data_IF_017368444859
#
_entry.id   IF_017368444859
#
_cell.length_a   1.000
_cell.length_b   1.000
_cell.length_c   1.000
_cell.angle_alpha   90.00
_cell.angle_beta   90.00
_cell.angle_gamma   90.00
#
_symmetry.space_group_name_H-M   'P 1'
#
loop_
_entity.id
_entity.type
_entity.pdbx_description
1 polymer ?
#
# COMPACT_ATOMS: atom_id res chain seq x y z
N UNK A 1 12.68 2.25 -3.21
CA UNK A 1 11.38 1.32 -3.21
C UNK A 1 12.30 -0.47 -3.43
N UNK A 2 13.42 -0.46 -4.53
CA UNK A 2 13.63 -1.16 -5.06
C UNK A 2 14.33 -2.50 -4.03
N UNK A 3 15.08 -1.68 -3.01
CA UNK A 3 15.40 -2.28 -1.49
C UNK A 3 14.52 -3.22 -0.81
N UNK A 4 13.64 -2.63 -0.60
CA UNK A 4 11.96 -2.74 0.09
C UNK A 4 11.18 -3.74 -0.73
N UNK A 5 11.05 -4.28 -2.11
CA UNK A 5 11.00 -5.07 -2.83
C UNK A 5 11.93 -6.40 -2.94
N UNK A 6 13.18 -6.17 -2.96
CA UNK A 6 13.69 -7.24 -2.34
C UNK A 6 13.96 -7.90 -1.21
N UNK A 7 13.20 -7.09 0.06
CA UNK A 7 13.20 -7.68 1.33
C UNK A 7 11.84 -8.36 1.48
N UNK A 8 10.89 -7.52 0.90
CA UNK A 8 9.72 -8.44 0.36
C UNK A 8 9.87 -10.20 -0.19
N UNK A 9 10.33 -10.09 -1.64
CA UNK A 9 10.71 -11.01 -1.86
C UNK A 9 11.72 -11.86 -1.61
N UNK A 10 12.81 -11.57 -0.40
CA UNK A 10 13.45 -12.43 0.46
C UNK A 10 12.92 -13.17 1.41
N UNK A 11 11.90 -12.22 2.44
CA UNK A 11 11.87 -12.25 3.72
C UNK A 11 10.39 -12.27 3.24
N UNK A 12 9.60 -12.04 2.69
CA UNK A 12 8.37 -11.52 2.99
C UNK A 12 7.75 -10.58 3.97
N UNK A 13 6.96 -10.46 4.41
CA UNK A 13 6.36 -9.21 5.47
C UNK A 13 7.55 -9.39 6.90
N UNK A 14 8.05 -8.27 7.37
CA UNK A 14 8.13 -8.32 8.97
C UNK A 14 7.58 -8.14 9.83
N UNK A 15 7.91 -8.06 10.97
CA UNK A 15 7.22 -7.97 12.17
C UNK A 15 6.98 -6.25 12.36
N UNK A 16 8.04 -5.19 12.06
CA UNK A 16 8.32 -3.83 11.86
C UNK A 16 7.39 -3.61 10.70
N UNK A 17 6.98 -4.17 9.57
CA UNK A 17 6.49 -3.91 8.51
C UNK A 17 4.68 -3.87 9.10
N UNK A 18 4.50 -5.11 9.56
CA UNK A 18 3.56 -5.38 10.01
C UNK A 18 2.94 -3.95 10.48
N UNK A 19 3.59 -3.67 11.89
CA UNK A 19 3.74 -2.53 12.57
C UNK A 19 3.41 -0.87 11.80
N UNK A 20 3.95 -0.81 10.96
CA UNK A 20 4.02 -0.11 9.84
C UNK A 20 2.72 -0.14 9.14
N UNK A 21 2.00 -1.00 9.29
CA UNK A 21 0.91 -1.03 8.19
C UNK A 21 -0.43 -0.98 9.09
N UNK A 22 -0.36 -1.39 10.05
CA UNK A 22 -1.47 -1.37 11.35
C UNK A 22 -1.40 -0.14 11.65
N UNK A 23 -0.66 1.14 11.73
CA UNK A 23 -0.46 2.54 11.78
C UNK A 23 -1.27 3.63 10.84
N UNK A 24 -2.74 2.96 10.44
CA UNK A 24 -3.93 3.39 9.67
C UNK A 24 -3.27 3.80 8.09
N UNK A 25 -2.00 3.58 7.82
CA UNK A 25 -1.30 3.26 6.77
C UNK A 25 -2.65 2.39 5.52
N UNK A 26 -3.25 1.62 5.70
CA UNK A 26 -3.88 0.91 4.84
C UNK A 26 -5.37 1.43 4.90
N UNK A 27 -5.50 1.87 5.77
CA UNK A 27 -7.26 3.03 6.38
C UNK A 27 -7.25 3.97 5.53
N UNK A 28 -5.81 4.14 5.36
CA UNK A 28 -5.46 6.01 4.74
C UNK A 28 -6.12 5.78 3.03
N UNK A 29 -6.07 4.10 2.55
CA UNK A 29 -6.56 3.86 1.24
C UNK A 29 -7.58 3.52 0.94
N UNK A 30 -7.69 2.81 1.61
CA UNK A 30 -9.10 1.86 2.05
C UNK A 30 -9.91 1.99 2.29
N UNK A 31 -9.85 3.03 3.47
CA UNK A 31 -10.61 3.32 4.15
C UNK A 31 -11.54 4.50 3.48
N UNK A 32 -12.54 4.72 4.51
CA UNK A 32 -13.67 6.13 4.22
C UNK A 32 -12.37 7.65 3.80
N UNK A 33 -13.24 8.30 2.84
CA UNK A 33 -12.71 9.40 2.43
C UNK A 33 -12.33 10.26 3.11
N UNK A 34 -11.13 11.49 3.70
CA UNK A 34 -11.02 11.75 5.15
C UNK A 34 -12.01 13.16 4.48
N UNK A 35 -12.71 12.68 5.60
CA UNK A 35 -13.98 14.38 5.67
C UNK A 35 -13.15 15.37 6.16
N UNK A 36 -13.64 17.02 5.50
CA UNK A 36 -13.18 18.16 6.53
C UNK A 36 -12.28 18.99 5.64
N UNK A 37 -12.05 19.97 6.19
CA UNK A 37 -11.55 21.03 5.38
C UNK A 37 -10.12 21.41 6.30
N UNK A 38 -9.15 21.84 5.47
CA UNK A 38 -7.95 22.48 5.79
C UNK A 38 -6.49 21.56 5.78
N UNK A 39 -5.37 22.27 5.86
CA UNK A 39 -4.46 21.68 5.59
C UNK A 39 -3.72 20.03 5.49
N UNK A 40 -4.13 19.61 7.29
CA UNK A 40 -4.41 18.34 7.69
C UNK A 40 -4.77 17.56 6.21
N UNK A 41 -6.23 17.89 5.97
CA UNK A 41 -7.23 16.83 5.35
C UNK A 41 -6.67 16.78 3.44
N UNK A 42 -6.10 18.11 3.44
CA UNK A 42 -5.32 18.19 1.40
C UNK A 42 -3.94 17.36 1.62
N UNK A 43 -3.18 17.56 2.81
CA UNK A 43 -2.17 16.52 3.20
C UNK A 43 -2.73 14.66 2.71
N UNK A 44 -3.35 14.40 3.80
CA UNK A 44 -4.53 12.90 3.40
C UNK A 44 -4.98 12.76 2.14
N UNK A 45 -5.75 13.37 1.28
CA UNK A 45 -5.86 13.19 0.44
C UNK A 45 -5.06 12.84 -0.75
N UNK A 46 -4.20 13.94 -1.05
CA UNK A 46 -2.60 13.98 -1.59
C UNK A 46 -2.21 12.54 -1.66
N UNK A 47 -1.49 11.93 -0.15
CA UNK A 47 -1.20 10.81 0.46
C UNK A 47 -2.11 9.48 -0.09
N UNK A 48 -3.23 9.48 0.16
CA UNK A 48 -4.39 8.53 -0.87
C UNK A 48 -4.12 8.57 -2.00
N UNK A 49 -4.13 9.30 -2.86
CA UNK A 49 -3.94 9.74 -4.14
C UNK A 49 -3.12 9.34 -4.76
N UNK A 50 -2.09 9.39 -4.04
CA UNK A 50 -0.89 8.75 -4.41
C UNK A 50 -0.08 7.31 -4.50
N UNK A 51 -1.27 7.05 -3.26
CA UNK A 51 -0.79 5.70 -3.29
C UNK A 51 -1.94 4.95 -3.88
N UNK A 52 -3.22 5.30 -4.14
CA UNK A 52 -4.45 4.49 -5.37
C UNK A 52 -3.26 4.33 -6.69
N UNK A 53 -2.85 5.68 -6.59
CA UNK A 53 -2.03 5.77 -8.33
C UNK A 53 -1.26 4.74 -8.48
N UNK A 54 -0.25 4.68 -7.81
CA UNK A 54 0.60 3.33 -7.56
C UNK A 54 -0.07 1.82 -7.43
N UNK A 55 -1.13 1.84 -6.52
CA UNK A 55 -1.82 0.63 -6.82
C UNK A 55 -2.61 0.40 -7.95
N UNK A 56 -3.33 1.09 -8.48
CA UNK A 56 -4.04 0.95 -10.24
C UNK A 56 -2.85 0.65 -10.60
N UNK A 57 -1.56 1.01 -10.50
CA UNK A 57 -0.84 0.82 -11.98
C UNK A 57 -0.02 -1.01 -11.09
N UNK A 58 0.20 -1.05 -10.01
CA UNK A 58 0.66 -2.02 -9.86
C UNK A 58 0.34 -2.79 -8.27
N UNK A 59 -0.24 -3.26 -7.72
CA UNK A 59 -0.33 -4.46 -6.24
C UNK A 59 1.13 -4.44 -5.63
N UNK A 60 2.24 -5.02 -6.10
CA UNK A 60 3.43 -5.19 -5.66
C UNK A 60 3.87 -4.20 -5.22
N UNK A 61 4.08 -2.89 -6.16
CA UNK A 61 4.92 -2.02 -5.99
C UNK A 61 4.28 -1.02 -4.72
N UNK A 62 2.33 -1.02 -5.01
CA UNK A 62 2.20 -0.69 -3.81
C UNK A 62 2.64 -1.18 -2.76
N UNK A 63 2.17 -2.42 -1.73
CA UNK A 63 3.03 -2.82 -1.01
C UNK A 63 4.40 -2.40 -0.72
N UNK A 64 4.86 -2.13 -1.37
CA UNK A 64 6.76 -1.92 -1.20
C UNK A 64 6.40 -0.42 -0.40
N UNK A 65 5.73 0.81 -1.77
CA UNK A 65 5.91 1.80 -1.47
C UNK A 65 5.08 2.10 -0.04
N UNK A 66 3.63 1.28 0.59
CA UNK A 66 3.07 2.07 1.63
C UNK A 66 3.58 1.77 2.38
N UNK A 67 4.85 0.50 2.88
CA UNK A 67 6.07 0.22 3.49
C UNK A 67 7.05 1.24 3.85
N UNK A 68 7.96 1.80 2.94
CA UNK A 68 8.97 2.19 2.44
C UNK A 68 8.85 3.82 2.33
N UNK A 69 7.64 4.38 1.88
CA UNK A 69 7.19 5.49 1.61
C UNK A 69 5.97 5.96 2.96
N UNK A 70 6.42 7.36 3.80
CA UNK A 70 5.27 7.72 4.64
C UNK A 70 4.15 7.96 3.76
N UNK A 71 3.03 8.67 4.82
CA UNK A 71 1.64 9.57 3.98
C UNK A 71 2.54 10.76 3.95
N UNK A 72 3.53 11.28 4.72
CA UNK A 72 3.63 12.54 5.09
C UNK A 72 4.74 12.75 3.45
N UNK A 73 5.63 12.13 3.03
CA UNK A 73 6.43 12.35 1.92
C UNK A 73 5.96 11.88 0.64
N UNK A 74 4.50 11.14 1.02
CA UNK A 74 3.60 11.37 -0.35
C UNK A 74 2.70 12.50 -0.86
N UNK A 75 2.34 13.32 -0.01
CA UNK A 75 2.34 14.60 0.30
C UNK A 75 2.86 15.48 0.16
N UNK A 76 3.80 15.61 -0.23
CA UNK A 76 5.35 16.67 -0.76
C UNK A 76 5.16 16.71 -2.37
N UNK A 77 4.92 18.07 -2.65
CA UNK A 77 4.56 18.42 -4.21
C UNK A 77 6.07 17.48 -4.55
N UNK A 78 7.30 17.31 -4.50
CA UNK A 78 8.28 16.62 -5.00
C UNK A 78 8.45 15.10 -4.84
N UNK A 79 7.34 14.43 -4.47
CA UNK A 79 6.89 12.89 -4.57
C UNK A 79 6.26 12.70 -5.96
N UNK A 80 5.84 13.60 -6.91
CA UNK A 80 5.31 13.68 -8.14
C UNK A 80 5.93 13.05 -8.83
N UNK A 81 7.88 13.36 -8.98
CA UNK A 81 8.18 13.04 -9.74
C UNK A 81 8.23 11.46 -9.42
N UNK A 82 8.54 10.95 -8.22
CA UNK A 82 8.76 9.77 -7.57
C UNK A 82 7.23 8.98 -7.78
N UNK A 83 6.64 9.62 -7.75
CA UNK A 83 4.96 8.88 -8.02
C UNK A 83 4.95 8.29 -9.85
N UNK A 84 5.50 9.45 -10.25
CA UNK A 84 5.20 9.22 -12.05
C UNK A 84 6.69 7.90 -12.50
N UNK A 85 7.64 8.04 -11.89
CA UNK A 85 8.34 7.25 -11.71
C UNK A 85 7.60 5.39 -11.24
N UNK A 86 7.16 5.37 -10.29
CA UNK A 86 6.81 4.40 -9.57
C UNK A 86 5.32 3.57 -10.17
N UNK A 87 4.63 4.27 -10.82
CA UNK A 87 3.52 4.23 -11.59
C UNK A 87 4.04 4.00 -13.40
N UNK A 88 5.11 3.67 -13.59
CA UNK A 88 5.85 3.05 -15.14
C UNK A 88 6.73 1.74 -14.72
N UNK A 89 6.69 1.56 -13.52
CA UNK A 89 7.86 0.38 -13.18
C UNK A 89 6.40 -0.73 -13.37
N UNK A 90 6.58 -1.54 -14.40
CA UNK A 90 6.40 -2.76 -15.04
C UNK A 90 5.95 -3.35 -14.00
N UNK A 91 4.18 -4.68 -14.55
CA UNK A 91 4.07 -5.16 -13.82
C UNK A 91 4.36 -6.43 -13.32
N UNK A 92 4.15 -7.09 -12.63
CA UNK A 92 5.02 -7.85 -11.50
C UNK A 92 4.31 -8.98 -11.76
N UNK A 93 5.37 -10.35 -11.76
CA UNK A 93 4.44 -11.60 -12.13
C UNK A 93 3.48 -12.26 -10.88
N UNK A 94 2.37 -13.03 -10.56
CA UNK A 94 1.76 -13.38 -9.65
C UNK A 94 2.92 -14.25 -8.83
N UNK A 95 3.06 -14.16 -6.99
CA UNK A 95 3.90 -15.16 -6.38
C UNK A 95 5.43 -14.53 -6.82
N UNK A 96 5.77 -12.76 -7.23
CA UNK A 96 6.75 -12.36 -7.05
C UNK A 96 7.66 -11.85 -5.92
N UNK A 97 6.38 -11.66 -4.91
CA UNK A 97 6.81 -11.59 -3.16
C UNK A 97 6.73 -13.04 -2.48
N UNK A 98 7.81 -12.88 -1.67
CA UNK A 98 7.72 -13.83 -0.75
C UNK A 98 6.69 -13.64 0.41
N UNK A 99 5.27 -13.89 0.11
CA UNK A 99 4.49 -13.49 0.89
C UNK A 99 3.62 -15.15 1.31
N UNK A 100 4.05 -14.97 2.11
CA UNK A 100 2.84 -16.97 2.77
C UNK A 100 2.14 -16.62 3.51
N UNK A 101 1.21 -18.00 3.69
CA UNK A 101 -0.40 -18.02 4.29
C UNK A 101 -0.69 -16.69 5.81
N UNK A 102 0.59 -16.87 6.18
CA UNK A 102 0.47 -15.54 7.64
C UNK A 102 0.42 -14.04 7.35
N UNK A 103 0.96 -13.79 5.92
CA UNK A 103 0.51 -12.51 5.42
C UNK A 103 -0.69 -12.10 5.09
N UNK A 104 -1.45 -13.31 4.77
CA UNK A 104 -2.28 -13.36 3.81
C UNK A 104 -3.76 -12.96 5.16
N UNK A 105 -3.61 -14.13 6.23
CA UNK A 105 -4.17 -13.57 7.27
C UNK A 105 -4.05 -12.46 7.92
N UNK A 106 -3.04 -12.11 8.05
CA UNK A 106 -2.10 -10.65 8.36
C UNK A 106 -3.21 -9.85 8.06
N UNK A 107 -3.33 -9.51 7.05
CA UNK A 107 -4.18 -8.50 5.51
C UNK A 107 -5.45 -8.28 5.83
N UNK A 108 -5.86 -10.14 6.27
CA UNK A 108 -7.40 -10.35 6.48
C UNK A 108 -7.96 -9.60 7.38
N UNK A 109 -7.26 -10.34 8.43
CA UNK A 109 -7.41 -9.60 10.10
C UNK A 109 -7.23 -8.08 10.16
N UNK A 110 -6.48 -7.04 9.37
CA UNK A 110 -6.71 -5.92 9.28
C UNK A 110 -7.71 -4.91 8.76
N UNK A 111 -7.59 -6.08 7.49
CA UNK A 111 -8.93 -5.24 6.80
C UNK A 111 -10.38 -5.62 7.56
N UNK A 112 -10.53 -6.15 8.51
CA UNK A 112 -11.87 -6.57 9.33
C UNK A 112 -11.71 -5.42 10.50
N UNK A 113 -10.54 -5.44 11.10
CA UNK A 113 -10.31 -4.75 12.06
C UNK A 113 -10.69 -3.17 11.54
N UNK A 114 -9.92 -2.35 10.48
CA UNK A 114 -9.85 -1.14 10.22
C UNK A 114 -10.97 -0.93 9.23
N UNK A 115 -12.10 -1.79 8.95
CA UNK A 115 -13.54 -1.48 8.34
C UNK A 115 -13.34 -1.32 6.99
N UNK A 116 -12.00 -1.87 6.72
CA UNK A 116 -11.75 -2.00 4.73
C UNK A 116 -12.32 -2.73 3.88
N UNK A 117 -12.72 -4.14 4.51
CA UNK A 117 -12.79 -5.72 4.03
C UNK A 117 -13.21 -6.24 2.41
N UNK A 118 -14.18 -4.68 2.51
CA UNK A 118 -15.46 -4.72 1.15
C UNK A 118 -15.01 -3.61 0.46
N UNK A 119 -13.71 -3.07 0.38
CA UNK A 119 -13.02 -2.18 -0.29
C UNK A 119 -12.48 -3.04 -1.86
N UNK A 120 -12.74 -2.46 -2.75
CA UNK A 120 -12.64 -3.15 -4.08
C UNK A 120 -10.86 -2.55 -4.58
N UNK A 121 -10.29 -1.67 -4.18
CA UNK A 121 -9.05 -1.87 -4.08
C UNK A 121 -8.70 -2.99 -3.31
N UNK A 122 -8.72 -2.73 -2.05
CA UNK A 122 -8.18 -4.10 -1.01
C UNK A 122 -8.51 -5.59 -1.58
N UNK A 123 -9.31 -6.01 -2.20
CA UNK A 123 -9.92 -7.28 -2.76
C UNK A 123 -8.53 -7.42 -4.31
N UNK A 124 -8.89 -6.04 -4.92
CA UNK A 124 -7.75 -6.35 -6.00
C UNK A 124 -5.95 -7.09 -5.58
N UNK A 125 -6.05 -6.23 -4.47
CA UNK A 125 -4.31 -5.98 -3.68
C UNK A 125 -4.30 -7.52 -3.26
N UNK A 126 -5.30 -8.06 -2.25
CA UNK A 126 -5.50 -9.66 -1.85
C UNK A 126 -5.44 -10.73 -3.12
N UNK A 127 -5.79 -10.42 -4.47
CA UNK A 127 -6.13 -11.32 -5.42
C UNK A 127 -4.68 -11.39 -6.23
N UNK A 128 -3.89 -9.61 -6.60
CA UNK A 128 -3.15 -9.74 -7.11
C UNK A 128 -1.60 -10.74 -6.25
N UNK A 129 -1.38 -10.35 -4.74
CA UNK A 129 -0.79 -10.24 -3.86
C UNK A 129 -0.54 -12.14 -3.42
N UNK A 130 -2.06 -12.69 -3.61
CA UNK A 130 -2.50 -13.76 -2.92
C UNK A 130 -3.15 -14.85 -4.16
N UNK A 131 -2.58 -14.94 -5.39
CA UNK A 131 -3.57 -15.79 -6.46
C UNK A 131 -3.64 -17.31 -5.54
N UNK A 132 -4.28 -18.05 -6.19
CA UNK A 132 -4.85 -19.53 -6.15
C UNK A 132 -4.25 -20.05 -6.78
#
# INVERSE_FOLDING_TARGET
IDAKLKQLKTNGLTLGDQEALKKNRLKLVWGDAPEGQGNTIWRKRRAHRAYSQVQHANEHVFLATVLAITPTECAKPSFDKVLEHLVRLGSYKPGYLNLGPRAQEFFESVAVQQGFSGSLGYLDFMKALFPQ
#
